data_IF_795275520718
#
_entry.id   IF_795275520718
#
_cell.length_a   1.000
_cell.length_b   1.000
_cell.length_c   1.000
_cell.angle_alpha   90.00
_cell.angle_beta   90.00
_cell.angle_gamma   90.00
#
_symmetry.space_group_name_H-M   'P 1'
#
loop_
_entity.id
_entity.type
_entity.pdbx_description
1 polymer ?
#
# COMPACT_ATOMS: atom_id res chain seq x y z
N UNK A 1 6.91 -25.26 -29.25
CA UNK A 1 5.99 -24.34 -29.63
C UNK A 1 5.84 -22.88 -29.77
N UNK A 2 6.88 -22.23 -29.28
CA UNK A 2 7.38 -20.65 -29.55
C UNK A 2 7.93 -20.28 -31.02
N UNK A 3 7.82 -21.43 -32.06
CA UNK A 3 8.02 -20.86 -33.59
C UNK A 3 7.01 -20.54 -34.04
N UNK A 4 5.95 -20.33 -33.78
CA UNK A 4 4.97 -19.85 -34.83
C UNK A 4 4.23 -18.93 -35.15
N UNK A 5 4.16 -17.45 -33.90
CA UNK A 5 3.61 -16.71 -33.93
C UNK A 5 4.63 -15.61 -33.47
N UNK A 6 5.89 -14.86 -34.25
CA UNK A 6 7.12 -13.97 -33.38
C UNK A 6 6.24 -12.11 -33.00
N UNK A 7 5.50 -12.60 -33.97
CA UNK A 7 4.41 -11.02 -33.89
C UNK A 7 3.93 -11.00 -32.65
N UNK A 8 3.16 -12.12 -32.15
CA UNK A 8 2.11 -12.16 -30.87
C UNK A 8 3.32 -11.89 -29.42
N UNK A 9 4.16 -12.76 -29.69
CA UNK A 9 5.03 -12.90 -28.56
C UNK A 9 5.91 -11.12 -28.07
N UNK A 10 6.31 -10.89 -29.49
CA UNK A 10 7.25 -9.30 -29.24
C UNK A 10 6.03 -8.40 -28.98
N UNK A 11 4.86 -8.41 -28.93
CA UNK A 11 4.14 -7.02 -28.82
C UNK A 11 3.61 -7.84 -27.53
N UNK A 12 3.22 -9.03 -26.59
CA UNK A 12 2.71 -9.44 -25.45
C UNK A 12 4.22 -8.48 -24.38
N UNK A 13 5.48 -9.37 -24.84
CA UNK A 13 6.37 -8.27 -24.14
C UNK A 13 6.51 -7.24 -24.00
N UNK A 14 6.11 -6.08 -24.81
CA UNK A 14 6.23 -4.90 -25.14
C UNK A 14 5.12 -4.26 -23.88
N UNK A 15 3.73 -5.18 -23.65
CA UNK A 15 2.38 -4.86 -23.14
C UNK A 15 3.35 -5.00 -21.54
N UNK A 16 3.81 -6.47 -20.92
CA UNK A 16 4.63 -6.70 -19.90
C UNK A 16 5.21 -5.36 -19.36
N UNK A 17 5.97 -5.00 -20.51
CA UNK A 17 6.73 -4.01 -19.52
C UNK A 17 6.58 -2.73 -19.28
N UNK A 18 5.76 -2.51 -19.93
CA UNK A 18 5.09 -0.84 -19.69
C UNK A 18 3.86 -0.78 -18.65
N UNK A 19 3.34 -2.42 -18.68
CA UNK A 19 2.38 -2.15 -17.07
C UNK A 19 3.34 -2.56 -15.85
N UNK A 20 4.52 -3.46 -16.25
CA UNK A 20 5.51 -3.13 -14.97
C UNK A 20 5.90 -1.96 -14.88
N UNK A 21 5.71 -1.28 -15.17
CA UNK A 21 6.68 0.32 -15.04
C UNK A 21 5.83 1.26 -15.02
N UNK A 22 4.50 1.11 -15.04
CA UNK A 22 3.49 1.66 -14.38
C UNK A 22 3.37 1.21 -12.81
N UNK A 23 3.11 0.06 -13.01
CA UNK A 23 2.91 -0.75 -11.49
C UNK A 23 4.48 -0.15 -10.49
N UNK A 24 5.11 -0.49 -10.64
CA UNK A 24 6.31 0.31 -10.09
C UNK A 24 6.39 1.53 -9.76
N UNK A 25 6.02 2.31 -10.64
CA UNK A 25 5.88 3.81 -10.05
C UNK A 25 4.41 4.01 -9.37
N UNK A 26 3.57 3.21 -9.35
CA UNK A 26 2.73 3.22 -8.71
C UNK A 26 3.17 2.95 -7.12
N UNK A 27 3.64 1.76 -7.11
CA UNK A 27 4.04 1.42 -5.73
C UNK A 27 5.60 2.02 -5.17
N UNK A 28 6.31 2.72 -5.77
CA UNK A 28 6.92 4.24 -5.19
C UNK A 28 6.12 4.58 -4.90
N UNK A 29 5.40 5.41 -5.22
CA UNK A 29 4.21 6.29 -4.74
C UNK A 29 3.69 6.23 -3.94
N UNK A 30 2.93 5.24 -3.70
CA UNK A 30 2.24 4.70 -2.33
C UNK A 30 2.90 4.21 -1.07
N UNK A 31 4.01 3.67 -1.57
CA UNK A 31 5.33 3.61 -0.54
C UNK A 31 5.46 4.67 0.18
N UNK A 32 5.85 5.39 -0.47
CA UNK A 32 6.36 7.23 0.15
C UNK A 32 5.16 7.41 0.83
N UNK A 33 3.89 8.04 0.34
CA UNK A 33 2.70 8.28 0.72
C UNK A 33 2.92 7.71 1.96
N UNK A 34 2.78 6.07 2.05
CA UNK A 34 2.61 5.43 3.48
C UNK A 34 3.59 6.22 4.11
N UNK A 35 5.04 6.36 4.35
CA UNK A 35 5.77 6.85 5.06
C UNK A 35 5.20 8.24 5.36
N UNK A 36 5.05 9.02 4.76
CA UNK A 36 4.77 10.41 4.60
C UNK A 36 3.78 10.47 5.36
N UNK A 37 2.60 9.74 5.57
CA UNK A 37 1.36 9.74 6.49
C UNK A 37 1.49 9.27 7.88
N UNK A 38 2.12 8.15 8.14
CA UNK A 38 2.98 7.69 9.39
C UNK A 38 3.66 8.40 10.48
N UNK A 39 4.87 9.41 8.98
CA UNK A 39 5.44 10.53 9.68
C UNK A 39 4.11 11.21 10.62
N UNK A 40 3.47 11.96 9.67
CA UNK A 40 2.24 13.48 10.43
C UNK A 40 1.82 12.26 11.21
N UNK A 41 1.07 11.08 11.47
CA UNK A 41 0.27 10.65 12.70
C UNK A 41 1.43 10.48 13.86
N UNK A 42 2.77 10.21 13.78
CA UNK A 42 3.65 10.56 14.71
C UNK A 42 3.82 12.03 15.50
N UNK A 43 3.77 12.69 14.38
CA UNK A 43 4.31 14.06 15.27
C UNK A 43 3.07 14.97 15.47
N UNK A 44 1.46 14.17 15.19
CA UNK A 44 0.29 15.00 15.89
C UNK A 44 0.59 14.24 17.39
N UNK A 45 0.47 13.12 17.58
CA UNK A 45 0.86 12.29 18.95
C UNK A 45 1.98 12.16 19.56
N UNK A 46 3.13 13.35 19.39
CA UNK A 46 4.51 13.55 19.98
C UNK A 46 4.00 14.05 21.36
N UNK A 47 2.88 14.98 21.35
CA UNK A 47 2.97 15.65 23.18
C UNK A 47 2.03 13.93 24.44
N UNK A 48 1.34 13.07 23.10
CA UNK A 48 0.85 11.70 23.89
C UNK A 48 2.28 10.87 24.28
N UNK A 49 3.20 10.94 23.58
CA UNK A 49 4.30 10.14 23.83
C UNK A 49 5.16 10.66 24.85
N UNK A 50 5.27 12.07 24.63
CA UNK A 50 5.66 12.91 26.20
C UNK A 50 4.91 12.34 27.12
N UNK A 51 3.75 12.54 27.51
CA UNK A 51 2.87 12.33 28.53
C UNK A 51 3.28 10.95 29.14
N UNK A 52 3.39 10.08 27.98
CA UNK A 52 3.89 8.62 28.25
C UNK A 52 4.63 8.43 29.24
N UNK A 53 6.10 9.08 28.74
CA UNK A 53 6.99 8.88 28.54
C UNK A 53 7.39 9.80 30.61
N UNK A 54 6.86 10.57 30.46
CA UNK A 54 6.82 11.32 32.00
C UNK A 54 6.06 10.40 33.04
N UNK A 55 5.09 9.51 32.60
CA UNK A 55 4.30 8.34 33.62
C UNK A 55 5.32 7.21 33.53
N UNK A 56 6.17 7.39 33.45
CA UNK A 56 7.63 6.70 33.27
C UNK A 56 7.35 5.13 32.12
N UNK A 57 6.85 5.20 31.19
CA UNK A 57 6.59 4.31 30.09
C UNK A 57 8.28 4.10 29.25
N UNK A 58 8.05 2.95 29.06
CA UNK A 58 9.35 2.47 28.32
C UNK A 58 9.35 2.92 26.92
N UNK A 59 10.28 3.11 26.10
CA UNK A 59 10.73 3.19 24.90
C UNK A 59 9.96 1.57 23.89
N UNK A 60 9.81 0.72 24.68
CA UNK A 60 9.43 -0.12 23.82
C UNK A 60 7.71 -0.41 23.77
N UNK A 61 7.57 0.28 24.94
CA UNK A 61 5.92 0.28 25.29
C UNK A 61 5.58 1.17 24.34
N UNK A 62 6.36 2.51 23.90
CA UNK A 62 5.84 3.32 23.25
C UNK A 62 5.78 2.94 21.70
N UNK A 63 6.51 1.80 21.31
CA UNK A 63 6.75 1.22 20.27
C UNK A 63 5.59 0.39 20.05
N UNK A 64 5.28 -0.40 21.21
CA UNK A 64 4.05 -1.52 20.77
C UNK A 64 2.46 -0.37 20.74
N UNK A 65 2.40 0.80 21.18
CA UNK A 65 1.45 1.11 20.60
C UNK A 65 1.01 1.89 19.70
N UNK A 66 2.34 2.22 19.06
CA UNK A 66 2.29 2.99 17.98
C UNK A 66 1.73 2.23 16.62
N UNK A 67 3.03 0.81 16.59
CA UNK A 67 2.58 -0.47 15.73
C UNK A 67 1.00 -0.39 15.64
N UNK A 68 0.37 -0.40 17.32
CA UNK A 68 -1.10 -0.78 17.46
C UNK A 68 -1.93 -0.31 16.65
N UNK A 69 -1.61 1.05 17.07
CA UNK A 69 -2.47 2.43 15.75
C UNK A 69 -2.08 2.64 14.65
N UNK A 70 -1.30 2.27 14.20
CA UNK A 70 -0.69 2.04 12.63
C UNK A 70 -1.07 1.47 12.03
N UNK A 71 -0.81 0.32 12.44
CA UNK A 71 -1.85 -1.31 11.76
C UNK A 71 -3.13 -1.14 11.72
N UNK A 72 -3.80 -0.35 13.15
CA UNK A 72 -5.33 -0.34 13.07
C UNK A 72 -5.56 0.73 11.94
N UNK A 73 -5.13 1.28 11.48
CA UNK A 73 -5.47 2.21 10.53
C UNK A 73 -5.10 1.53 8.67
N UNK A 74 -4.38 0.81 8.96
CA UNK A 74 -3.63 0.03 7.57
C UNK A 74 -4.66 -0.66 7.61
N UNK A 75 -5.00 -1.73 8.62
CA UNK A 75 -6.12 -2.95 8.35
C UNK A 75 -7.53 -2.37 8.04
N UNK A 76 -7.88 -0.63 8.51
CA UNK A 76 -9.28 -0.03 7.84
C UNK A 76 -8.85 0.37 6.56
N UNK A 77 -7.71 0.73 5.96
CA UNK A 77 -7.51 1.23 4.97
C UNK A 77 -7.81 0.11 3.89
N UNK A 78 -6.73 -1.22 4.35
CA UNK A 78 -7.32 -2.34 3.00
C UNK A 78 -8.38 -3.01 3.15
N UNK A 79 -9.50 -3.18 4.12
CA UNK A 79 -10.96 -2.84 3.92
C UNK A 79 -11.59 -2.24 3.22
N UNK A 80 -11.45 -0.66 3.10
CA UNK A 80 -12.19 0.01 2.01
C UNK A 80 -11.02 0.24 0.98
N UNK A 81 -9.22 -0.39 0.71
CA UNK A 81 -9.24 -0.65 -0.34
C UNK A 81 -9.68 -1.86 -0.98
N UNK A 82 -9.86 -2.70 -0.69
CA UNK A 82 -10.49 -4.10 -1.14
C UNK A 82 -12.04 -3.99 -1.67
N UNK A 83 -12.79 -3.21 -0.95
CA UNK A 83 -14.42 -3.15 -0.85
C UNK A 83 -14.27 -2.08 -2.46
N UNK A 84 -13.52 -0.88 -2.68
CA UNK A 84 -13.60 0.23 -3.85
C UNK A 84 -13.11 -0.74 -4.97
N UNK A 85 -11.64 -1.46 -4.89
CA UNK A 85 -11.36 -2.39 -5.60
C UNK A 85 -12.25 -3.39 -6.49
N UNK A 86 -12.22 -4.37 -5.74
CA UNK A 86 -13.08 -5.30 -5.93
C UNK A 86 -14.37 -4.58 -6.76
N UNK A 87 -15.08 -3.76 -5.68
CA UNK A 87 -16.08 -3.00 -6.22
C UNK A 87 -16.06 -2.73 -7.82
N UNK A 88 -15.16 -1.98 -8.13
CA UNK A 88 -14.88 -1.00 -9.47
C UNK A 88 -14.93 -2.89 -10.29
N UNK A 89 -13.93 -3.87 -10.19
CA UNK A 89 -13.82 -5.19 -10.96
C UNK A 89 -14.65 -5.93 -11.22
N UNK A 90 -15.64 -5.48 -9.98
CA UNK A 90 -16.86 -6.39 -10.20
C UNK A 90 -17.80 -5.69 -11.27
N UNK A 91 -18.54 -4.15 -11.33
CA UNK A 91 -18.73 -3.46 -12.01
C UNK A 91 -18.23 -3.86 -13.39
N UNK A 92 -16.86 -3.50 -13.67
CA UNK A 92 -16.40 -3.50 -14.92
C UNK A 92 -16.62 -5.03 -16.03
N UNK A 93 -16.43 -6.06 -14.71
CA UNK A 93 -17.00 -7.47 -14.82
C UNK A 93 -18.74 -7.53 -15.91
N UNK A 94 -19.37 -6.92 -14.62
CA UNK A 94 -20.54 -7.29 -14.67
C UNK A 94 -21.30 -6.32 -16.18
N UNK A 95 -20.51 -4.92 -16.46
CA UNK A 95 -21.28 -4.14 -17.36
C UNK A 95 -20.40 -3.96 -18.44
N UNK A 96 -18.63 -4.24 -18.27
CA UNK A 96 -17.94 -4.35 -19.30
C UNK A 96 -17.59 -2.37 -19.65
N UNK A 97 -18.02 -2.16 -19.00
CA UNK A 97 -17.96 0.05 -19.18
C UNK A 97 -16.43 0.16 -19.71
N UNK A 98 -15.29 -0.36 -19.62
CA UNK A 98 -14.40 -0.25 -20.60
C UNK A 98 -14.50 -1.44 -21.75
N UNK A 99 -14.68 -0.71 -22.29
CA UNK A 99 -14.46 -1.45 -23.98
C UNK A 99 -13.40 -0.94 -24.56
N UNK A 100 -12.21 -2.25 -24.77
CA UNK A 100 -10.92 -1.82 -25.82
C UNK A 100 -11.18 -1.34 -27.15
N UNK A 101 -10.96 -1.05 -27.80
CA UNK A 101 -10.62 -0.63 -29.42
C UNK A 101 -10.58 -1.77 -29.92
N UNK A 102 -11.07 -3.04 -30.41
CA UNK A 102 -10.73 -4.16 -31.23
C UNK A 102 -9.59 -4.33 -32.24
N UNK A 103 -9.07 -3.04 -32.41
CA UNK A 103 -8.23 -2.76 -33.78
C UNK A 103 -6.81 -2.69 -33.39
N UNK A 104 -6.56 -2.39 -31.81
CA UNK A 104 -5.63 -2.22 -31.16
C UNK A 104 -5.16 -2.90 -30.19
N UNK A 105 -6.50 -3.70 -29.65
CA UNK A 105 -5.94 -5.22 -28.74
C UNK A 105 -6.50 -6.56 -28.94
N UNK A 106 -7.10 -6.62 -29.98
CA UNK A 106 -7.69 -7.89 -30.32
C UNK A 106 -8.92 -8.77 -29.87
N UNK A 107 -9.29 -7.72 -28.13
CA UNK A 107 -10.09 -8.03 -27.14
C UNK A 107 -11.59 -6.85 -26.99
N UNK A 108 -12.65 -7.19 -27.01
CA UNK A 108 -13.25 -6.23 -26.92
C UNK A 108 -13.64 -5.58 -25.22
N UNK A 109 -13.21 -6.78 -24.56
CA UNK A 109 -13.48 -6.15 -23.23
C UNK A 109 -12.70 -6.75 -22.42
N UNK A 110 -11.91 -5.66 -21.39
CA UNK A 110 -10.63 -6.24 -20.77
C UNK A 110 -11.27 -7.57 -19.79
N UNK A 111 -10.70 -8.36 -19.66
CA UNK A 111 -11.27 -9.59 -19.14
C UNK A 111 -10.66 -9.78 -17.66
N UNK A 112 -11.79 -9.62 -16.59
CA UNK A 112 -11.47 -10.00 -15.35
C UNK A 112 -11.73 -11.01 -14.41
N UNK A 113 -10.56 -11.89 -14.06
CA UNK A 113 -10.73 -12.93 -13.43
C UNK A 113 -10.51 -13.00 -11.58
N UNK A 114 -11.67 -13.24 -10.96
CA UNK A 114 -11.67 -13.22 -9.84
C UNK A 114 -10.96 -14.59 -8.86
N UNK A 115 -9.42 -14.38 -8.83
CA UNK A 115 -8.92 -15.75 -8.02
C UNK A 115 -8.73 -15.06 -6.11
N UNK A 116 -9.10 -16.05 -5.91
CA UNK A 116 -9.01 -15.68 -4.65
C UNK A 116 -8.05 -15.95 -3.98
N UNK A 117 -6.59 -16.90 -3.98
CA UNK A 117 -5.78 -17.14 -3.80
C UNK A 117 -4.70 -15.92 -4.11
N UNK A 118 -5.29 -15.41 -5.00
CA UNK A 118 -3.97 -13.90 -5.73
C UNK A 118 -4.37 -13.04 -4.69
N UNK A 119 -6.31 -13.17 -4.57
CA UNK A 119 -6.28 -11.75 -3.37
C UNK A 119 -5.92 -11.52 -2.34
N UNK A 120 -5.31 -12.77 -1.48
CA UNK A 120 -5.35 -13.44 -0.31
C UNK A 120 -3.56 -13.15 0.19
N UNK A 121 -2.69 -13.34 -1.54
CA UNK A 121 -1.81 -13.35 -1.45
C UNK A 121 -1.43 -11.75 -1.45
N UNK A 122 -1.62 -11.08 -2.38
CA UNK A 122 -1.77 -9.67 -2.14
C UNK A 122 -1.94 -9.16 -1.04
N UNK A 123 -2.98 -8.93 -0.84
CA UNK A 123 -3.64 -8.70 0.80
C UNK A 123 -2.17 -8.79 1.73
N UNK A 124 -1.85 -10.03 2.40
CA UNK A 124 -0.80 -10.67 2.82
C UNK A 124 0.37 -9.90 2.50
N UNK A 125 0.62 -10.01 1.48
CA UNK A 125 2.17 -9.46 0.82
C UNK A 125 2.04 -7.64 1.32
N UNK A 126 1.08 -6.90 0.78
CA UNK A 126 0.27 -5.68 1.28
C UNK A 126 1.14 -5.32 3.07
N UNK A 127 0.51 -6.21 4.13
CA UNK A 127 0.57 -6.46 5.25
C UNK A 127 2.07 -5.95 5.64
N UNK A 128 2.66 -7.12 4.94
CA UNK A 128 4.35 -7.70 5.40
C UNK A 128 4.74 -6.59 5.19
N UNK A 129 4.47 -6.11 4.11
CA UNK A 129 5.88 -4.62 3.53
C UNK A 129 5.50 -3.74 4.46
N UNK A 130 3.89 -3.25 4.73
CA UNK A 130 3.51 -2.10 5.77
C UNK A 130 4.18 -2.66 6.63
N UNK A 131 4.52 -3.80 7.42
CA UNK A 131 4.48 -3.59 8.43
C UNK A 131 6.39 -3.92 8.85
N UNK A 132 6.99 -3.48 7.71
CA UNK A 132 8.39 -3.61 7.51
C UNK A 132 9.02 -2.15 7.19
N UNK A 133 8.05 -1.46 7.08
CA UNK A 133 8.68 -0.36 6.26
C UNK A 133 8.31 0.88 7.79
N UNK A 134 7.22 0.36 8.21
CA UNK A 134 6.76 0.75 9.28
C UNK A 134 7.70 0.87 10.76
N UNK A 135 8.40 -0.31 11.25
CA UNK A 135 9.30 -0.51 11.84
C UNK A 135 10.56 0.54 11.31
N UNK A 136 10.98 0.74 10.37
CA UNK A 136 11.90 1.94 10.08
C UNK A 136 11.38 3.48 10.99
N UNK A 137 10.70 4.64 11.02
CA UNK A 137 10.32 5.27 11.33
C UNK A 137 10.23 5.37 12.63
N UNK A 138 9.36 4.88 13.61
CA UNK A 138 9.02 4.18 14.71
C UNK A 138 10.44 4.31 15.19
N UNK A 139 11.29 3.54 14.98
CA UNK A 139 12.88 3.54 15.72
C UNK A 139 13.49 4.49 15.76
N UNK A 140 13.24 5.72 14.67
CA UNK A 140 13.63 7.03 14.78
C UNK A 140 13.07 8.02 15.82
N UNK A 141 12.00 7.26 16.09
CA UNK A 141 11.10 8.37 17.18
C UNK A 141 11.36 8.20 18.53
N UNK A 142 12.01 6.84 19.01
CA UNK A 142 12.36 6.59 20.18
C UNK A 142 13.58 7.38 20.76
N UNK A 143 13.85 7.95 19.78
CA UNK A 143 15.14 8.75 19.88
C UNK A 143 14.80 10.15 20.21
N UNK A 144 13.74 10.78 19.57
CA UNK A 144 13.48 12.17 19.80
C UNK A 144 13.26 12.63 21.05
N UNK A 145 14.17 13.10 21.68
CA UNK A 145 13.74 13.69 23.17
C UNK A 145 12.63 14.78 22.88
N UNK A 146 11.65 14.08 23.74
CA UNK A 146 9.86 14.90 23.65
C UNK A 146 10.06 16.42 24.37
N UNK A 147 11.60 16.27 25.21
CA UNK A 147 11.53 17.03 26.78
C UNK A 147 11.50 18.70 25.77
N UNK A 148 12.24 18.66 24.45
CA UNK A 148 12.52 19.98 23.76
C UNK A 148 11.57 20.32 23.21
N UNK A 149 10.46 19.70 22.56
CA UNK A 149 8.97 20.58 22.05
C UNK A 149 7.90 21.17 22.84
N UNK A 150 8.09 20.99 24.59
CA UNK A 150 7.64 21.37 25.50
C UNK A 150 7.96 23.19 26.17
N UNK A 151 9.28 23.04 25.85
CA UNK A 151 9.74 25.11 25.94
C UNK A 151 9.49 25.60 25.16
N UNK A 152 8.50 25.45 24.06
CA UNK A 152 8.42 27.18 22.92
C UNK A 152 7.01 26.62 22.79
N UNK A 153 5.93 26.89 23.99
CA UNK A 153 4.84 27.35 24.72
C UNK A 153 4.47 28.40 25.24
#
# INVERSE_FOLDING_TARGET
MEYRHPAIFGWLELFDTNILLVLAIVLIVAVANLCIALLVLIVDRTRMIGTLKALGASDRLILQVFMWLSMRILVQGLVWGNIIGLGASFVQWKFGLIELDPSTYYISVAPISFDFIWILCANATFVAVAFVVLRFPVRWISKLDPIKSIRFS
#
